data_IF_919700197781
#
_entry.id   IF_919700197781
#
_cell.length_a   1.000
_cell.length_b   1.000
_cell.length_c   1.000
_cell.angle_alpha   90.00
_cell.angle_beta   90.00
_cell.angle_gamma   90.00
#
_symmetry.space_group_name_H-M   'P 1'
#
loop_
_entity.id
_entity.type
_entity.pdbx_description
1 polymer ?
#
# COMPACT_ATOMS: atom_id res chain seq x y z
N UNK A 1 45.62 60.69 13.68
CA UNK A 1 45.06 59.94 12.94
C UNK A 1 43.98 59.84 13.01
N UNK A 2 42.86 60.18 14.47
CA UNK A 2 41.89 60.01 14.60
C UNK A 2 41.05 60.58 14.23
N UNK A 3 40.77 61.73 13.35
CA UNK A 3 39.63 62.44 13.09
C UNK A 3 39.21 61.85 11.55
N UNK A 4 39.58 60.91 10.77
CA UNK A 4 39.25 60.64 9.46
C UNK A 4 38.51 59.46 9.72
N UNK A 5 38.51 59.08 10.72
CA UNK A 5 37.97 57.74 11.18
C UNK A 5 36.40 57.83 11.77
N UNK A 6 36.22 59.36 12.75
CA UNK A 6 35.16 59.35 12.71
C UNK A 6 34.17 59.85 12.01
N UNK A 7 35.04 60.74 11.21
CA UNK A 7 34.20 61.54 9.89
C UNK A 7 33.50 60.28 8.76
N UNK A 8 34.62 59.17 8.21
CA UNK A 8 33.81 57.94 7.67
C UNK A 8 32.74 56.90 8.78
N UNK A 9 32.78 57.11 9.73
CA UNK A 9 31.92 56.15 10.46
C UNK A 9 30.17 57.24 10.70
N UNK A 10 30.37 58.17 10.38
CA UNK A 10 29.51 59.53 10.63
C UNK A 10 28.79 59.33 8.98
N UNK A 11 29.18 59.07 8.75
CA UNK A 11 28.86 59.45 6.51
C UNK A 11 28.58 57.84 6.47
N UNK A 12 28.84 56.38 7.18
CA UNK A 12 27.76 55.26 7.17
C UNK A 12 26.65 55.35 7.97
N UNK A 13 26.94 55.79 9.27
CA UNK A 13 25.47 55.73 9.61
C UNK A 13 24.50 56.69 8.99
N UNK A 14 24.78 57.90 8.21
CA UNK A 14 24.09 58.56 7.42
C UNK A 14 23.30 57.83 6.47
N UNK A 15 24.25 56.95 5.86
CA UNK A 15 23.83 55.93 4.65
C UNK A 15 23.02 54.55 5.02
N UNK A 16 22.86 54.29 6.56
CA UNK A 16 21.60 53.28 7.38
C UNK A 16 20.22 53.83 7.07
N UNK A 17 19.93 54.93 7.50
CA UNK A 17 18.77 55.59 7.63
C UNK A 17 17.76 55.15 5.98
N UNK A 18 16.78 54.31 6.33
CA UNK A 18 15.24 54.38 5.32
C UNK A 18 16.07 53.29 4.27
N UNK A 19 16.43 52.42 4.60
CA UNK A 19 16.34 50.70 4.01
C UNK A 19 14.68 50.95 4.25
N UNK A 20 13.57 51.21 3.06
CA UNK A 20 12.50 51.25 2.64
C UNK A 20 11.83 49.67 2.90
N UNK A 21 10.91 49.39 4.44
CA UNK A 21 10.63 48.47 4.70
C UNK A 21 8.82 48.51 3.65
N UNK A 22 9.17 48.21 2.78
CA UNK A 22 8.01 48.14 1.61
C UNK A 22 6.56 46.91 2.41
N UNK A 23 6.05 47.25 3.62
CA UNK A 23 5.66 46.23 4.29
C UNK A 23 4.59 45.84 3.13
N UNK A 24 3.82 45.01 2.89
CA UNK A 24 2.70 44.27 2.65
C UNK A 24 1.32 44.87 3.18
N UNK A 25 0.58 45.40 1.82
CA UNK A 25 -0.96 46.31 2.15
C UNK A 25 -1.88 45.58 3.00
N UNK A 26 -2.40 46.02 3.60
CA UNK A 26 -3.30 45.04 4.23
C UNK A 26 -4.57 44.45 2.71
N UNK A 27 -4.78 45.22 2.41
CA UNK A 27 -5.95 44.73 1.27
C UNK A 27 -5.07 43.49 0.20
N UNK A 28 -3.90 43.97 -0.30
CA UNK A 28 -3.17 42.77 -0.64
C UNK A 28 -3.41 41.35 -0.02
N UNK A 29 -2.55 41.58 1.44
CA UNK A 29 -3.03 39.82 1.68
C UNK A 29 -4.52 39.32 1.88
N UNK A 30 -5.39 40.52 1.95
CA UNK A 30 -6.84 40.19 2.25
C UNK A 30 -6.91 39.57 0.42
N UNK A 31 -7.09 40.32 -0.41
CA UNK A 31 -6.99 39.88 -1.90
C UNK A 31 -6.49 38.19 -1.57
N UNK A 32 -5.37 38.23 -1.22
CA UNK A 32 -4.64 36.74 -1.58
C UNK A 32 -5.17 35.51 -0.59
N UNK A 33 -5.67 36.26 -0.15
CA UNK A 33 -6.64 34.65 0.83
C UNK A 33 -8.14 34.15 0.27
N UNK A 34 -8.69 35.96 -0.57
CA UNK A 34 -9.41 35.26 -0.92
C UNK A 34 -9.31 34.76 -2.35
N UNK A 35 -8.59 34.73 -3.02
CA UNK A 35 -8.19 33.83 -4.25
C UNK A 35 -7.83 32.72 -3.91
N UNK A 36 -7.29 32.21 -2.89
CA UNK A 36 -6.81 31.60 -2.24
C UNK A 36 -8.03 30.64 -1.80
N UNK A 37 -8.78 31.28 -1.22
CA UNK A 37 -10.56 30.50 -1.00
C UNK A 37 -11.11 30.12 -2.07
N UNK A 38 -10.87 30.74 -2.96
CA UNK A 38 -11.89 30.15 -4.25
C UNK A 38 -10.92 29.06 -4.57
N UNK A 39 -9.78 29.64 -4.85
CA UNK A 39 -9.10 27.88 -5.46
C UNK A 39 -9.30 26.79 -4.68
N UNK A 40 -9.21 26.72 -3.06
CA UNK A 40 -9.38 25.63 -2.39
C UNK A 40 -10.44 25.09 -2.63
N UNK A 41 -11.59 26.15 -3.30
CA UNK A 41 -12.87 25.43 -3.34
C UNK A 41 -13.64 24.80 -4.25
N UNK A 42 -12.36 25.05 -5.33
CA UNK A 42 -12.70 23.86 -6.76
C UNK A 42 -11.39 22.62 -6.41
N UNK A 43 -10.63 23.16 -6.04
CA UNK A 43 -9.86 22.17 -6.05
C UNK A 43 -9.87 20.84 -4.58
N UNK A 44 -10.42 21.01 -3.79
CA UNK A 44 -10.87 19.86 -2.41
C UNK A 44 -11.41 18.93 -3.03
N UNK A 45 -12.92 18.92 -3.70
CA UNK A 45 -13.16 17.78 -4.00
C UNK A 45 -12.38 16.90 -5.16
N UNK A 46 -11.69 17.27 -5.58
CA UNK A 46 -10.68 16.94 -6.27
C UNK A 46 -10.04 16.10 -6.07
N UNK A 47 -9.18 16.97 -4.79
CA UNK A 47 -8.20 15.63 -4.15
C UNK A 47 -8.68 14.82 -3.17
N UNK A 48 -10.04 14.73 -2.58
CA UNK A 48 -10.74 13.55 -1.98
C UNK A 48 -10.84 12.49 -3.20
N UNK A 49 -11.55 12.67 -4.55
CA UNK A 49 -11.42 11.75 -4.84
C UNK A 49 -10.20 10.70 -5.52
N UNK A 50 -8.85 11.52 -5.81
CA UNK A 50 -7.85 11.39 -5.90
C UNK A 50 -7.58 10.05 -5.15
N UNK A 51 -7.50 10.34 -3.68
CA UNK A 51 -7.06 9.22 -2.51
C UNK A 51 -7.59 8.01 -2.79
N UNK A 52 -9.40 8.30 -3.40
CA UNK A 52 -10.11 6.81 -3.42
C UNK A 52 -9.58 6.15 -4.69
N UNK A 53 -9.34 6.91 -5.67
CA UNK A 53 -9.13 6.00 -7.15
C UNK A 53 -8.05 5.67 -7.07
N UNK A 54 -6.62 6.37 -6.47
CA UNK A 54 -5.79 5.36 -6.53
C UNK A 54 -5.46 4.01 -5.36
N UNK A 55 -6.36 4.29 -4.46
CA UNK A 55 -6.95 2.74 -3.72
C UNK A 55 -7.53 1.88 -4.66
N UNK A 56 -8.87 2.43 -5.52
CA UNK A 56 -9.27 1.34 -6.24
C UNK A 56 -8.26 0.76 -7.04
N UNK A 57 -7.14 1.14 -7.70
CA UNK A 57 -6.85 1.51 -8.91
C UNK A 57 -5.62 0.26 -7.70
N UNK A 58 -4.99 0.53 -6.67
CA UNK A 58 -4.13 -0.59 -6.01
C UNK A 58 -4.35 -1.99 -5.97
N UNK A 59 -5.87 -1.86 -5.22
CA UNK A 59 -6.29 -2.96 -4.97
C UNK A 59 -7.00 -3.64 -6.17
N UNK A 60 -7.14 -3.05 -7.65
CA UNK A 60 -7.38 -4.28 -8.86
C UNK A 60 -6.23 -4.18 -9.36
N UNK A 61 -4.72 -3.13 -9.30
CA UNK A 61 -3.78 -3.85 -10.13
C UNK A 61 -2.80 -5.18 -9.12
N UNK A 62 -3.27 -4.95 -7.60
CA UNK A 62 -2.75 -6.32 -6.44
C UNK A 62 -3.20 -7.22 -6.83
N UNK A 63 -4.71 -7.34 -6.90
CA UNK A 63 -5.91 -8.33 -7.75
C UNK A 63 -4.92 -8.91 -8.88
N UNK A 64 -5.06 -8.35 -9.51
CA UNK A 64 -4.35 -8.42 -11.11
C UNK A 64 -2.81 -9.40 -10.90
N UNK A 65 -2.07 -8.76 -10.12
CA UNK A 65 -0.89 -9.40 -10.00
C UNK A 65 -1.43 -10.78 -9.33
N UNK A 66 -1.39 -10.63 -8.06
CA UNK A 66 -1.59 -12.09 -7.66
C UNK A 66 -2.14 -13.39 -8.33
N UNK A 67 -3.10 -12.81 -9.07
CA UNK A 67 -3.82 -14.13 -10.54
C UNK A 67 -2.77 -14.38 -11.08
N UNK A 68 -1.34 -13.22 -11.72
CA UNK A 68 -0.94 -13.79 -12.37
C UNK A 68 0.34 -14.76 -11.72
N UNK A 69 0.83 -14.23 -10.20
CA UNK A 69 1.45 -15.14 -9.73
C UNK A 69 0.62 -16.21 -9.30
N UNK A 70 -0.86 -16.63 -9.17
CA UNK A 70 -1.07 -17.98 -9.18
C UNK A 70 -0.77 -18.73 -10.41
N UNK A 71 -1.04 -18.19 -11.56
CA UNK A 71 -0.46 -19.48 -13.04
C UNK A 71 0.58 -19.40 -12.81
N UNK A 72 2.04 -18.67 -12.30
CA UNK A 72 3.35 -19.14 -12.31
C UNK A 72 3.56 -19.92 -11.40
N UNK A 73 2.56 -20.14 -10.10
CA UNK A 73 3.06 -21.72 -9.31
C UNK A 73 2.73 -22.58 -10.07
N UNK A 74 0.77 -22.28 -10.64
CA UNK A 74 0.82 -23.07 -11.46
C UNK A 74 1.25 -23.82 -12.58
N UNK A 75 1.88 -23.76 -12.85
CA UNK A 75 2.78 -23.59 -13.76
C UNK A 75 4.04 -24.75 -13.52
N UNK A 76 4.83 -23.89 -12.19
CA UNK A 76 5.89 -24.86 -11.36
C UNK A 76 5.33 -26.38 -11.60
N UNK A 77 4.00 -26.07 -10.34
CA UNK A 77 3.32 -27.34 -9.77
C UNK A 77 3.42 -28.37 -10.90
N UNK A 78 2.43 -27.87 -12.30
CA UNK A 78 2.64 -29.35 -13.63
C UNK A 78 4.09 -29.27 -13.86
N UNK A 79 4.80 -28.60 -13.90
CA UNK A 79 6.63 -29.25 -14.15
C UNK A 79 6.99 -29.67 -13.54
N UNK A 80 6.81 -29.64 -11.88
CA UNK A 80 7.43 -30.44 -10.96
C UNK A 80 6.59 -31.42 -10.39
N UNK A 81 5.53 -32.15 -11.57
CA UNK A 81 4.48 -33.38 -11.17
C UNK A 81 4.29 -33.42 -9.57
N UNK A 82 3.74 -32.12 -9.12
CA UNK A 82 2.91 -31.76 -8.07
C UNK A 82 1.12 -31.69 -7.97
N UNK A 83 1.31 -32.17 -9.22
CA UNK A 83 -0.58 -32.02 -9.88
C UNK A 83 -0.90 -33.43 -10.47
N UNK A 84 -2.41 -33.51 -9.65
CA UNK A 84 -3.28 -34.84 -10.13
C UNK A 84 -4.56 -34.12 -9.19
N UNK A 85 -5.58 -33.37 -9.92
CA UNK A 85 -6.98 -32.89 -8.49
C UNK A 85 -7.05 -34.40 -8.69
N UNK A 86 -7.46 -35.59 -7.58
CA UNK A 86 -7.96 -36.27 -7.42
C UNK A 86 -7.05 -37.38 -6.39
N UNK A 87 -5.61 -36.84 -6.28
CA UNK A 87 -5.38 -37.59 -4.74
C UNK A 87 -5.11 -36.88 -3.36
N UNK A 88 -5.59 -37.06 -2.21
CA UNK A 88 -5.41 -36.93 -0.76
C UNK A 88 -4.32 -35.21 -0.37
N UNK A 89 -5.44 -35.04 0.57
CA UNK A 89 -4.83 -33.37 0.92
C UNK A 89 -3.50 -33.53 1.16
N UNK A 90 -2.25 -33.25 0.45
CA UNK A 90 -1.47 -33.02 0.65
C UNK A 90 -0.34 -31.68 0.78
N UNK A 91 0.05 -31.48 1.81
CA UNK A 91 0.96 -30.13 2.13
C UNK A 91 2.06 -30.30 1.99
N UNK A 92 2.25 -29.45 0.63
CA UNK A 92 3.66 -30.24 0.04
C UNK A 92 4.14 -28.76 0.15
N UNK A 93 5.66 -28.32 0.11
CA UNK A 93 6.07 -27.38 -0.19
C UNK A 93 7.26 -27.16 -1.60
N UNK A 94 7.13 -26.19 -2.42
CA UNK A 94 8.02 -25.74 -3.55
C UNK A 94 9.10 -24.74 -3.40
N UNK A 95 10.51 -24.51 -3.84
CA UNK A 95 10.88 -23.93 -3.95
C UNK A 95 10.76 -22.56 -4.99
N UNK A 96 10.20 -21.63 -5.04
CA UNK A 96 10.09 -20.39 -6.07
C UNK A 96 11.60 -19.98 -6.93
N UNK A 97 11.74 -19.86 -7.91
CA UNK A 97 13.25 -19.27 -8.41
C UNK A 97 14.12 -18.52 -8.09
N UNK A 98 13.85 -18.12 -7.07
CA UNK A 98 14.11 -17.11 -5.50
C UNK A 98 14.72 -17.62 -4.30
N UNK A 99 14.53 -18.65 -4.29
CA UNK A 99 14.56 -20.08 -3.55
C UNK A 99 13.53 -19.70 -2.16
N UNK A 100 12.73 -18.64 -2.35
CA UNK A 100 11.27 -19.00 -1.49
C UNK A 100 10.96 -20.33 -1.59
N UNK A 101 10.22 -20.80 -0.55
CA UNK A 101 9.42 -21.66 0.16
C UNK A 101 8.35 -21.06 0.04
N UNK A 102 6.99 -21.62 -0.87
CA UNK A 102 5.90 -21.60 -0.55
C UNK A 102 5.22 -23.10 -0.47
N UNK A 103 4.50 -23.05 0.58
CA UNK A 103 3.44 -24.04 1.08
C UNK A 103 2.00 -24.13 0.01
N UNK A 104 1.91 -25.28 -0.42
CA UNK A 104 0.89 -25.51 -1.12
C UNK A 104 -0.01 -26.77 -0.97
N UNK A 105 -1.44 -26.43 -1.32
CA UNK A 105 -2.65 -27.42 -0.40
C UNK A 105 -3.24 -27.86 -1.75
N UNK A 106 -2.82 -29.37 -2.14
CA UNK A 106 -3.69 -29.90 -3.33
C UNK A 106 -3.00 -29.19 -4.80
N UNK A 107 -2.13 -28.60 -4.82
CA UNK A 107 -1.32 -27.80 -6.22
C UNK A 107 -1.75 -26.65 -6.47
N UNK A 108 -2.39 -25.71 -5.35
CA UNK A 108 -2.44 -24.53 -5.23
C UNK A 108 -2.17 -23.81 -3.96
N UNK A 109 -1.85 -22.45 -3.82
CA UNK A 109 -1.28 -22.24 -2.96
C UNK A 109 -1.55 -22.26 -1.37
N UNK A 110 -1.58 -22.16 -0.28
CA UNK A 110 -2.46 -21.98 0.75
C UNK A 110 -2.38 -21.16 1.38
N UNK A 111 -3.73 -21.06 2.31
CA UNK A 111 -4.31 -19.67 2.38
C UNK A 111 -3.64 -19.30 3.95
N UNK A 112 -2.33 -18.98 3.84
CA UNK A 112 -1.77 -18.69 5.20
C UNK A 112 -0.36 -17.82 4.12
N UNK A 113 0.41 -17.32 5.45
CA UNK A 113 1.62 -16.08 4.85
C UNK A 113 2.52 -16.60 4.15
N UNK A 114 2.90 -18.08 4.35
CA UNK A 114 4.13 -19.23 3.80
C UNK A 114 3.22 -19.87 2.82
N UNK A 115 2.00 -19.62 2.27
CA UNK A 115 1.22 -19.92 0.75
C UNK A 115 1.40 -19.12 0.24
N UNK A 116 -0.09 -18.54 0.18
CA UNK A 116 -0.35 -17.17 -0.65
C UNK A 116 0.15 -15.95 -0.63
N UNK A 117 0.43 -15.31 1.10
CA UNK A 117 1.02 -14.55 1.19
C UNK A 117 2.60 -14.33 0.30
N UNK A 118 3.62 -15.26 0.40
CA UNK A 118 4.81 -15.11 0.01
C UNK A 118 4.71 -15.06 -1.84
N UNK A 119 3.58 -15.20 -2.55
CA UNK A 119 3.14 -14.43 -3.72
C UNK A 119 3.72 -12.84 -4.36
N UNK A 120 3.99 -12.02 -3.07
CA UNK A 120 3.47 -10.50 -3.10
C UNK A 120 5.04 -10.23 -2.60
N UNK A 121 5.90 -9.47 -3.73
CA UNK A 121 7.06 -9.20 -3.81
C UNK A 121 7.76 -8.57 -2.49
N UNK A 122 8.48 -9.19 -2.02
CA UNK A 122 9.07 -8.59 -0.56
C UNK A 122 8.61 -9.04 0.66
N UNK A 123 7.32 -10.56 0.31
CA UNK A 123 6.59 -10.43 1.64
C UNK A 123 7.67 -11.48 2.34
N UNK A 124 7.90 -11.23 3.30
CA UNK A 124 8.50 -11.77 4.67
C UNK A 124 7.65 -12.62 5.57
N UNK A 125 7.74 -13.95 5.55
CA UNK A 125 7.54 -14.80 6.68
C UNK A 125 8.20 -14.55 8.16
N UNK A 126 7.31 -14.85 9.03
CA UNK A 126 7.62 -13.67 10.27
C UNK A 126 8.64 -15.36 10.77
N UNK A 127 9.66 -15.32 11.61
CA UNK A 127 10.59 -16.37 11.81
C UNK A 127 10.05 -17.06 12.85
N UNK A 128 8.39 -17.16 13.78
CA UNK A 128 7.61 -17.74 14.17
C UNK A 128 6.87 -18.80 13.28
N UNK A 129 6.93 -18.19 11.68
CA UNK A 129 6.02 -19.57 11.05
C UNK A 129 4.29 -18.26 10.99
N UNK A 130 3.54 -19.14 10.17
CA UNK A 130 2.40 -17.75 10.16
C UNK A 130 0.90 -19.08 10.08
N UNK A 131 1.67 -20.59 9.71
CA UNK A 131 0.46 -20.95 9.48
C UNK A 131 -0.46 -21.61 11.21
N UNK A 132 -2.25 -21.14 10.71
CA UNK A 132 -2.61 -21.35 11.87
C UNK A 132 -2.59 -20.54 12.82
N UNK A 133 -2.21 -19.27 12.21
CA UNK A 133 -1.75 -17.75 12.96
C UNK A 133 -2.63 -16.69 12.69
N UNK A 134 -3.53 -15.91 13.32
CA UNK A 134 -4.42 -14.70 12.74
C UNK A 134 -3.96 -13.33 12.95
N UNK A 135 -2.42 -13.61 13.21
CA UNK A 135 -1.34 -12.61 13.27
C UNK A 135 -1.35 -11.46 11.89
N UNK A 136 -2.18 -10.56 11.76
CA UNK A 136 -1.70 -9.80 10.50
C UNK A 136 -0.13 -9.38 10.32
N UNK A 137 0.35 -9.38 8.78
CA UNK A 137 1.38 -9.05 8.57
C UNK A 137 0.99 -8.18 7.65
N UNK A 138 1.72 -6.94 7.43
CA UNK A 138 2.11 -5.55 6.87
C UNK A 138 2.70 -5.86 5.80
N UNK A 139 2.58 -5.78 4.28
CA UNK A 139 3.56 -5.66 3.29
C UNK A 139 3.61 -4.19 2.40
N UNK A 140 4.08 -3.06 2.73
CA UNK A 140 4.22 -2.15 1.61
C UNK A 140 2.55 -1.20 1.53
N UNK A 141 2.04 -1.37 2.66
CA UNK A 141 0.48 -0.69 2.99
C UNK A 141 -0.20 -1.36 2.51
N UNK A 142 -0.34 -2.89 2.26
CA UNK A 142 -1.55 -3.83 2.19
C UNK A 142 -0.86 -4.83 3.71
N UNK A 143 -2.14 -4.98 4.15
CA UNK A 143 -2.24 -5.84 4.99
C UNK A 143 -2.34 -7.33 5.05
N UNK A 144 -1.67 -8.23 4.89
CA UNK A 144 -2.05 -9.90 4.64
C UNK A 144 -2.70 -10.38 6.23
N UNK A 145 -3.60 -11.13 5.62
CA UNK A 145 -4.37 -12.61 6.81
C UNK A 145 -4.56 -13.68 6.36
N UNK A 146 -4.35 -14.66 7.30
CA UNK A 146 -3.92 -16.12 6.93
C UNK A 146 -5.53 -16.62 7.21
N UNK A 147 -5.72 -17.77 6.67
CA UNK A 147 -7.45 -18.40 6.47
C UNK A 147 -8.38 -19.27 7.91
N UNK A 148 -9.78 -18.25 8.86
CA UNK A 148 -10.30 -18.44 10.64
C UNK A 148 -10.15 -16.81 11.37
N UNK A 149 -10.48 -15.98 9.77
CA UNK A 149 -10.07 -14.20 10.69
C UNK A 149 -11.43 -13.73 9.98
N UNK A 150 -11.92 -12.41 10.66
CA UNK A 150 -12.96 -11.53 9.84
C UNK A 150 -12.48 -10.14 9.25
N UNK A 151 -11.12 -10.09 9.49
CA UNK A 151 -10.76 -9.12 8.46
C UNK A 151 -11.21 -9.07 7.13
N UNK A 152 -11.20 -10.17 6.22
CA UNK A 152 -10.98 -10.32 4.87
C UNK A 152 -12.76 -10.59 4.66
N UNK A 153 -13.12 -10.11 3.63
CA UNK A 153 -14.75 -10.75 3.38
C UNK A 153 -14.75 -12.44 3.08
N UNK A 154 -15.87 -12.81 3.56
CA UNK A 154 -16.00 -14.54 3.12
C UNK A 154 -15.35 -15.18 4.44
N UNK A 155 -14.58 -14.69 5.24
CA UNK A 155 -13.33 -14.71 6.02
C UNK A 155 -12.41 -15.82 5.77
N UNK A 156 -12.30 -15.22 4.21
CA UNK A 156 -10.80 -16.11 3.62
C UNK A 156 -9.68 -15.51 3.73
N UNK A 157 -8.40 -15.98 3.02
CA UNK A 157 -7.48 -15.51 3.25
C UNK A 157 -7.18 -14.13 2.48
N UNK A 158 -6.18 -13.02 2.69
CA UNK A 158 -6.19 -11.83 2.03
C UNK A 158 -5.26 -10.93 2.20
N UNK A 159 -5.59 -9.54 1.09
CA UNK A 159 -5.15 -8.44 1.66
C UNK A 159 -5.96 -7.35 1.76
N UNK A 160 -5.27 -6.22 2.60
CA UNK A 160 -6.31 -5.05 2.37
C UNK A 160 -5.60 -3.45 2.55
N UNK A 161 -6.60 -2.95 2.53
CA UNK A 161 -5.59 -1.49 2.69
C UNK A 161 -6.19 -0.72 4.28
N UNK A 162 -5.61 -0.84 5.71
CA UNK A 162 -6.12 -0.81 6.50
C UNK A 162 -6.56 1.21 6.50
N UNK A 163 -5.99 2.27 5.71
CA UNK A 163 -6.16 3.46 5.83
C UNK A 163 -7.57 3.33 4.86
N UNK A 164 -8.44 2.47 4.78
CA UNK A 164 -9.50 3.03 3.64
C UNK A 164 -10.77 3.01 4.55
N UNK A 165 -11.40 3.39 4.12
CA UNK A 165 -12.96 4.20 4.57
C UNK A 165 -13.52 2.82 5.77
N UNK A 166 -14.08 2.11 4.63
CA UNK A 166 -14.39 0.27 5.56
C UNK A 166 -13.28 -0.62 4.92
N UNK A 167 -11.69 -0.75 5.46
CA UNK A 167 -11.09 -1.83 5.19
C UNK A 167 -11.21 -3.13 4.88
N UNK A 168 -12.31 -3.46 5.64
CA UNK A 168 -13.08 -5.22 5.10
C UNK A 168 -13.89 -4.43 3.47
N UNK A 169 -13.85 -3.53 3.23
CA UNK A 169 -14.41 -3.35 1.45
C UNK A 169 -13.37 -2.68 0.64
N UNK A 170 -12.53 -2.47 1.17
CA UNK A 170 -10.76 -2.19 0.48
C UNK A 170 -9.72 -3.31 0.53
N UNK A 171 -10.28 -4.62 -0.31
CA UNK A 171 -9.71 -5.63 0.12
C UNK A 171 -9.66 -6.83 -1.43
N UNK A 172 -8.33 -7.09 -1.44
CA UNK A 172 -8.33 -8.48 -2.32
C UNK A 172 -8.40 -9.96 -1.86
N UNK A 173 -9.53 -11.03 -1.99
CA UNK A 173 -9.88 -11.92 -0.69
C UNK A 173 -9.36 -12.91 -1.88
N UNK A 174 -8.57 -14.11 -1.29
CA UNK A 174 -8.20 -15.38 -1.78
C UNK A 174 -8.73 -16.30 -1.22
N UNK A 175 -9.91 -16.95 -1.64
CA UNK A 175 -10.48 -17.89 -1.70
C UNK A 175 -10.15 -19.17 -1.94
N UNK A 176 -10.13 -20.09 -1.03
CA UNK A 176 -9.68 -21.58 -1.41
C UNK A 176 -9.99 -22.56 -0.32
N UNK A 177 -10.12 -23.55 -0.44
CA UNK A 177 -11.13 -24.09 -0.25
C UNK A 177 -9.80 -26.04 0.08
N UNK A 178 -9.33 -26.29 -0.89
CA UNK A 178 -8.60 -27.23 -1.11
C UNK A 178 -9.09 -28.54 -2.10
N UNK A 179 -10.27 -27.34 -3.01
CA UNK A 179 -10.82 -28.02 -4.21
C UNK A 179 -11.21 -27.65 -5.15
N UNK A 180 -11.24 -27.53 -6.60
CA UNK A 180 -11.18 -26.62 -7.90
C UNK A 180 -10.17 -25.85 -7.45
N UNK A 181 -10.53 -25.03 -8.35
CA UNK A 181 -9.28 -24.21 -8.57
C UNK A 181 -9.82 -22.71 -7.48
N UNK A 182 -8.52 -21.94 -6.74
CA UNK A 182 -8.61 -20.49 -6.00
C UNK A 182 -9.81 -19.55 -6.80
N UNK A 183 -10.35 -18.78 -5.95
CA UNK A 183 -11.23 -17.36 -6.44
C UNK A 183 -9.65 -16.07 -5.68
N UNK A 184 -9.68 -15.46 -6.81
CA UNK A 184 -9.20 -13.96 -6.08
C UNK A 184 -10.05 -13.28 -6.90
N UNK A 185 -10.48 -12.38 -5.80
CA UNK A 185 -11.89 -10.98 -6.02
C UNK A 185 -11.16 -10.10 -5.09
N UNK A 186 -11.50 -9.14 -5.75
CA UNK A 186 -11.25 -7.37 -5.50
C UNK A 186 -12.61 -6.57 -5.12
N UNK A 187 -12.79 -6.61 -4.38
CA UNK A 187 -13.37 -5.69 -2.84
C UNK A 187 -12.78 -4.09 -3.33
N UNK A 188 -13.80 -3.44 -3.76
CA UNK A 188 -13.37 -1.57 -4.08
C UNK A 188 -14.25 -0.82 -3.56
N UNK A 189 -15.21 -1.38 -2.76
CA UNK A 189 -16.59 -0.85 -2.31
C UNK A 189 -16.64 0.38 -0.96
N UNK A 190 -15.61 -0.03 -0.22
CA UNK A 190 -14.59 0.77 0.58
C UNK A 190 -13.36 1.61 0.68
N UNK A 191 -12.88 1.53 -0.89
CA UNK A 191 -11.95 2.35 -0.70
C UNK A 191 -12.46 3.95 -0.74
#
# INVERSE_FOLDING_TARGET
MGIKNLISNLQNDARRAYQTQFGFTLVELVVVIVILGILASAALPRFINLGRDARVATIQNFAGSVRSSLHLVEGQVMIKGFGSAGQQSNITWIKLADNTDIRLWNGYPDRWCDGIGVLQQGFIVPASGCYLSNAAIENHGLTFYGFGNSAIPGGDAGWRIESAITPNQCAVQYRYNGSGNPLVTAHTNGC
#
